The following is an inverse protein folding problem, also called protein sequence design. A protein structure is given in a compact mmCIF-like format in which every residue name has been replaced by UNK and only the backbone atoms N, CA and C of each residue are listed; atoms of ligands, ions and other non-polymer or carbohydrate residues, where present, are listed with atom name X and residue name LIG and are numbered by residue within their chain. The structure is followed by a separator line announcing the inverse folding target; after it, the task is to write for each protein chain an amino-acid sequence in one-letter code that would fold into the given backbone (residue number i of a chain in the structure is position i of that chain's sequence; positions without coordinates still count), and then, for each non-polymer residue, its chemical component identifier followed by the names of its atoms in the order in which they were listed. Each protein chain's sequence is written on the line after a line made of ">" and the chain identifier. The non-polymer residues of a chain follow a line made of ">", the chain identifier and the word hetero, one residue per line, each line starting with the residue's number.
data_IF_821074978715
#
_entry.id   IF_821074978715
#
_cell.length_a   1.000
_cell.length_b   1.000
_cell.length_c   1.000
_cell.angle_alpha   90.00
_cell.angle_beta   90.00
_cell.angle_gamma   90.00
#
_symmetry.space_group_name_H-M   'P 1'
#
loop_
_entity.id
_entity.type
_entity.pdbx_description
1 polymer ?
#
# COMPACT_ATOMS: atom_id res chain seq x y z
N UNK A 1 5.81 20.71 53.77
CA UNK A 1 4.83 20.75 52.26
C UNK A 1 5.95 20.07 51.59
N UNK A 2 5.36 18.51 50.91
CA UNK A 2 6.17 17.42 50.63
C UNK A 2 5.80 18.12 48.51
N UNK A 3 6.75 18.12 48.05
CA UNK A 3 6.19 18.24 46.94
C UNK A 3 6.44 16.89 46.26
N UNK A 4 5.25 17.06 45.29
CA UNK A 4 4.75 15.58 45.17
C UNK A 4 5.33 15.35 43.27
N UNK A 5 5.88 14.74 42.96
CA UNK A 5 6.10 14.35 41.30
C UNK A 5 4.78 13.42 41.21
N UNK A 6 3.97 14.25 40.27
CA UNK A 6 2.99 12.80 39.80
C UNK A 6 3.70 12.55 38.47
N UNK A 7 4.04 11.66 38.53
CA UNK A 7 4.20 10.61 37.64
C UNK A 7 3.29 9.98 36.80
N UNK A 8 3.47 10.89 35.40
CA UNK A 8 2.56 10.85 34.56
C UNK A 8 2.44 9.31 33.78
N UNK A 9 1.79 8.45 33.99
CA UNK A 9 1.36 7.63 33.35
C UNK A 9 0.89 7.63 32.06
N UNK A 10 1.70 7.82 30.82
CA UNK A 10 1.51 7.45 29.21
C UNK A 10 1.66 6.28 29.15
N UNK A 11 0.56 5.76 29.02
CA UNK A 11 0.57 4.17 28.48
C UNK A 11 0.02 4.69 26.83
N UNK A 12 0.71 5.27 26.20
CA UNK A 12 0.39 5.92 25.00
C UNK A 12 1.31 4.92 23.89
N UNK A 13 1.88 4.61 24.54
CA UNK A 13 2.73 3.32 23.37
C UNK A 13 2.17 2.05 23.46
N UNK A 14 1.61 1.73 24.34
CA UNK A 14 0.71 0.07 24.25
C UNK A 14 -0.08 0.35 23.21
N UNK A 15 0.08 -1.02 22.56
CA UNK A 15 -0.47 -1.61 21.33
C UNK A 15 -1.97 -2.19 21.94
N UNK A 16 -2.61 -2.36 21.05
CA UNK A 16 -4.27 -2.53 21.42
C UNK A 16 -3.51 -4.43 21.26
N UNK A 17 -4.08 -4.71 22.70
CA UNK A 17 -3.72 -6.25 22.77
C UNK A 17 -4.75 -7.00 21.95
N UNK A 18 -5.97 -6.63 21.49
CA UNK A 18 -6.95 -7.58 20.89
C UNK A 18 -7.17 -6.89 19.03
N UNK A 19 -5.89 -6.40 18.87
CA UNK A 19 -5.56 -5.68 17.23
C UNK A 19 -5.65 -6.83 16.31
N UNK A 20 -5.80 -8.45 17.08
CA UNK A 20 -5.55 -9.42 16.00
C UNK A 20 -7.03 -10.45 16.29
N UNK A 21 -8.02 -9.82 17.26
CA UNK A 21 -8.87 -10.28 17.20
C UNK A 21 -9.72 -10.86 16.21
N UNK A 22 -10.61 -11.74 15.58
CA UNK A 22 -11.34 -11.80 14.57
C UNK A 22 -12.32 -10.48 14.15
N UNK A 23 -13.16 -9.92 15.19
CA UNK A 23 -14.07 -8.29 15.25
C UNK A 23 -12.68 -7.52 14.50
N UNK A 24 -11.00 -7.06 15.31
CA UNK A 24 -10.35 -5.99 14.71
C UNK A 24 -9.83 -6.21 13.08
N UNK A 25 -9.70 -8.19 12.68
CA UNK A 25 -9.29 -8.52 11.76
C UNK A 25 -10.11 -8.08 10.46
N UNK A 26 -11.53 -8.41 10.80
CA UNK A 26 -12.65 -8.30 9.42
C UNK A 26 -12.50 -6.42 9.50
N UNK A 27 -12.84 -5.92 10.41
CA UNK A 27 -12.81 -4.63 10.45
C UNK A 27 -11.90 -3.96 9.63
N UNK A 28 -10.80 -4.24 9.79
CA UNK A 28 -9.60 -4.41 9.22
C UNK A 28 -9.68 -4.44 8.08
N UNK A 29 -9.88 -5.62 7.42
CA UNK A 29 -9.84 -6.09 6.01
C UNK A 29 -11.05 -5.43 4.74
N UNK A 30 -11.74 -5.04 5.91
CA UNK A 30 -13.00 -3.99 5.17
C UNK A 30 -12.56 -2.83 4.81
N UNK A 31 -11.66 -2.39 5.82
CA UNK A 31 -10.91 -1.28 5.61
C UNK A 31 -9.65 -1.12 4.67
N UNK A 32 -9.22 -1.73 4.22
CA UNK A 32 -8.24 -2.68 3.34
C UNK A 32 -8.81 -2.65 1.77
N UNK A 33 -9.80 -3.30 1.98
CA UNK A 33 -10.80 -3.19 0.19
C UNK A 33 -10.82 -1.95 0.08
N UNK A 34 -11.79 -1.23 0.71
CA UNK A 34 -11.72 0.25 0.67
C UNK A 34 -10.53 1.19 0.26
N UNK A 35 -9.23 0.76 0.83
CA UNK A 35 -8.04 1.56 0.40
C UNK A 35 -7.76 1.03 -0.73
N UNK A 36 -8.03 -0.08 -1.04
CA UNK A 36 -7.26 -0.71 -2.56
C UNK A 36 -8.31 0.07 -3.44
N UNK A 37 -9.60 -0.28 -3.52
CA UNK A 37 -10.43 0.19 -4.43
C UNK A 37 -10.38 2.06 -4.04
N UNK A 38 -10.38 2.70 -3.45
CA UNK A 38 -9.53 3.63 -3.50
C UNK A 38 -8.48 4.00 -4.63
N UNK A 39 -7.23 3.10 -4.56
CA UNK A 39 -6.10 3.47 -5.34
C UNK A 39 -6.45 2.90 -6.72
N UNK A 40 -7.26 1.93 -6.94
CA UNK A 40 -8.22 1.67 -8.22
C UNK A 40 -8.29 2.86 -8.69
N UNK A 41 -9.30 3.48 -8.48
CA UNK A 41 -9.74 4.77 -8.63
C UNK A 41 -8.89 6.31 -9.06
N UNK A 42 -7.83 6.00 -7.65
CA UNK A 42 -6.89 7.41 -8.11
C UNK A 42 -5.69 7.01 -9.05
N UNK A 43 -5.97 5.95 -9.67
CA UNK A 43 -4.75 5.92 -10.93
C UNK A 43 -5.45 5.95 -11.88
N UNK A 44 -6.69 5.61 -12.21
CA UNK A 44 -7.39 5.76 -13.14
C UNK A 44 -7.78 7.23 -13.43
N UNK A 45 -7.71 8.53 -12.22
CA UNK A 45 -7.94 9.67 -12.54
C UNK A 45 -6.12 10.41 -12.88
N UNK A 46 -5.47 9.78 -12.27
CA UNK A 46 -3.70 9.74 -12.95
C UNK A 46 -3.65 9.60 -14.27
N UNK A 47 -4.16 8.48 -14.86
CA UNK A 47 -3.97 8.13 -16.37
C UNK A 47 -4.60 9.12 -17.76
N UNK A 48 -5.89 9.83 -17.82
CA UNK A 48 -6.31 10.35 -18.71
C UNK A 48 -5.51 11.71 -18.31
N UNK A 49 -5.29 12.50 -17.85
CA UNK A 49 -4.49 13.55 -17.92
C UNK A 49 -3.49 13.77 -18.25
N UNK A 50 -2.18 12.64 -17.82
CA UNK A 50 -0.85 12.41 -18.32
C UNK A 50 -1.00 11.86 -19.59
N UNK A 51 -1.98 10.85 -20.32
CA UNK A 51 -1.77 10.79 -21.24
C UNK A 51 -2.78 11.89 -22.61
N UNK A 52 -3.25 12.95 -22.08
CA UNK A 52 -3.65 13.88 -22.51
C UNK A 52 -2.31 15.23 -22.57
N UNK A 53 -1.74 15.01 -22.04
CA UNK A 53 -0.60 16.18 -22.35
C UNK A 53 0.55 15.26 -22.89
N UNK A 54 0.71 13.98 -23.05
CA UNK A 54 1.48 13.28 -24.09
C UNK A 54 1.01 13.24 -25.42
N UNK A 55 -0.07 13.33 -25.83
CA UNK A 55 -1.16 13.39 -26.81
C UNK A 55 -0.62 15.03 -27.11
N UNK A 56 -0.70 15.97 -26.55
CA UNK A 56 -0.21 17.06 -27.49
C UNK A 56 0.71 17.97 -27.58
N UNK A 57 2.38 16.90 -27.44
CA UNK A 57 3.68 16.85 -27.54
C UNK A 57 3.64 16.68 -29.26
N UNK A 58 4.24 17.99 -29.89
CA UNK A 58 4.90 17.91 -31.27
C UNK A 58 6.52 16.91 -31.43
N UNK A 59 5.52 15.85 -31.83
CA UNK A 59 7.04 14.81 -31.77
C UNK A 59 7.78 14.97 -33.15
N UNK A 60 7.04 15.35 -34.16
CA UNK A 60 7.42 15.76 -35.52
C UNK A 60 9.17 16.05 -35.45
N UNK A 61 10.20 15.85 -36.48
CA UNK A 61 11.43 15.88 -36.27
C UNK A 61 12.27 15.67 -35.13
N UNK A 62 11.82 14.69 -34.73
CA UNK A 62 12.59 14.73 -33.19
C UNK A 62 12.31 15.41 -32.52
N UNK A 63 11.73 16.46 -32.00
CA UNK A 63 11.47 17.44 -30.99
C UNK A 63 10.21 16.41 -30.19
N UNK A 64 10.68 17.25 -28.77
CA UNK A 64 10.24 16.90 -27.47
C UNK A 64 10.06 15.08 -27.05
N UNK A 65 11.34 14.48 -27.85
CA UNK A 65 10.90 13.33 -27.60
C UNK A 65 11.28 12.74 -26.20
N UNK A 66 12.00 13.46 -25.12
CA UNK A 66 12.81 13.10 -23.83
C UNK A 66 11.34 13.15 -23.03
N UNK A 67 10.86 14.66 -22.91
CA UNK A 67 9.49 14.47 -22.62
C UNK A 67 8.37 13.84 -23.09
N UNK A 68 8.41 13.26 -24.19
CA UNK A 68 7.12 12.10 -24.42
C UNK A 68 7.43 10.52 -23.92
N UNK A 69 8.92 10.95 -24.02
CA UNK A 69 9.31 8.92 -22.94
C UNK A 69 8.73 9.32 -21.87
N UNK A 70 9.29 10.36 -20.86
CA UNK A 70 8.75 10.57 -19.34
C UNK A 70 7.56 10.68 -19.63
N UNK A 71 6.43 11.38 -20.22
CA UNK A 71 5.03 10.99 -19.90
C UNK A 71 4.46 9.36 -20.15
N UNK A 72 5.12 8.97 -21.30
CA UNK A 72 4.70 7.58 -21.51
C UNK A 72 5.33 6.93 -19.96
N UNK A 73 6.54 6.98 -19.93
CA UNK A 73 6.67 5.84 -18.66
C UNK A 73 5.68 6.54 -17.40
N UNK A 74 5.61 7.55 -16.99
CA UNK A 74 4.38 8.03 -15.77
C UNK A 74 2.64 7.25 -16.45
N UNK A 75 2.36 7.33 -17.46
CA UNK A 75 0.84 7.00 -17.65
C UNK A 75 0.82 5.27 -18.09
N UNK A 76 2.51 4.67 -17.95
CA UNK A 76 2.46 3.14 -18.15
C UNK A 76 2.46 2.50 -16.47
N UNK A 77 3.23 3.19 -15.69
CA UNK A 77 3.51 2.94 -14.58
C UNK A 77 2.02 3.30 -13.87
N UNK A 78 0.91 4.34 -14.02
CA UNK A 78 -0.09 4.63 -13.26
C UNK A 78 -1.16 3.20 -14.06
N UNK A 79 -0.90 2.80 -14.95
CA UNK A 79 -2.16 1.29 -15.67
C UNK A 79 -1.14 0.30 -15.15
N UNK A 80 -0.25 0.15 -14.43
CA UNK A 80 0.63 -0.96 -13.48
C UNK A 80 -0.28 -0.77 -12.30
N UNK A 81 -0.06 -0.01 -11.56
CA UNK A 81 -0.94 0.90 -10.37
C UNK A 81 -2.43 0.20 -9.83
N UNK A 82 -2.88 0.85 -11.03
CA UNK A 82 -4.32 0.59 -11.24
C UNK A 82 -4.36 -1.32 -11.10
N UNK A 83 -3.86 -1.79 -11.74
CA UNK A 83 -3.89 -3.14 -12.01
C UNK A 83 -3.53 -4.02 -10.60
N UNK A 84 -2.27 -3.58 -10.16
CA UNK A 84 -1.49 -4.17 -8.99
C UNK A 84 -2.62 -3.74 -8.00
N UNK A 85 -3.04 -2.81 -7.41
CA UNK A 85 -4.39 -2.34 -6.62
C UNK A 85 -5.75 -3.05 -6.99
N UNK A 86 -5.95 -3.48 -8.17
CA UNK A 86 -7.27 -3.82 -8.62
C UNK A 86 -6.96 -6.10 -8.15
N UNK A 87 -6.22 -6.42 -8.49
CA UNK A 87 -5.55 -7.64 -8.67
C UNK A 87 -5.49 -7.96 -7.13
N UNK A 88 -4.75 -6.89 -6.18
CA UNK A 88 -4.47 -7.31 -4.72
C UNK A 88 -6.11 -7.33 -4.11
N UNK A 89 -6.94 -6.30 -4.38
CA UNK A 89 -8.36 -6.44 -4.15
C UNK A 89 -8.81 -7.90 -4.21
N UNK A 90 -8.63 -8.11 -5.65
CA UNK A 90 -9.22 -9.56 -5.46
C UNK A 90 -9.14 -10.71 -5.26
N UNK A 91 -8.00 -10.56 -4.77
CA UNK A 91 -6.52 -11.87 -4.21
C UNK A 91 -7.60 -11.84 -2.41
N UNK A 92 -7.49 -10.61 -1.74
CA UNK A 92 -8.34 -10.98 -0.74
C UNK A 92 -9.84 -10.86 -0.42
N UNK A 93 -10.33 -11.24 -1.54
CA UNK A 93 -11.82 -11.92 -1.87
C UNK A 93 -12.73 -10.30 -1.76
N UNK A 94 -12.02 -9.02 -2.58
CA UNK A 94 -13.05 -8.15 -3.12
C UNK A 94 -13.49 -7.87 -4.12
N UNK A 95 -13.57 -7.08 -4.65
CA UNK A 95 -14.91 -6.97 -5.62
C UNK A 95 -14.48 -5.75 -6.41
N UNK A 96 -13.49 -5.52 -7.36
CA UNK A 96 -12.60 -4.54 -8.32
C UNK A 96 -13.96 -3.65 -9.23
N UNK A 97 -14.65 -2.48 -8.59
CA UNK A 97 -15.59 -1.48 -9.55
C UNK A 97 -14.63 -0.26 -9.93
N UNK A 98 -14.91 -0.61 -11.73
CA UNK A 98 -14.06 0.28 -12.52
C UNK A 98 -15.09 0.95 -13.14
N UNK A 99 -16.09 0.60 -13.56
CA UNK A 99 -17.32 1.07 -14.15
C UNK A 99 -18.52 2.04 -13.82
N UNK A 100 -18.53 1.99 -12.51
CA UNK A 100 -19.47 2.50 -11.90
C UNK A 100 -19.53 4.06 -11.82
N UNK A 101 -20.82 4.53 -12.50
CA UNK A 101 -21.27 5.41 -13.05
C UNK A 101 -20.95 6.57 -12.41
N UNK A 102 -21.17 6.20 -10.69
CA UNK A 102 -20.70 7.23 -9.83
C UNK A 102 -19.45 7.43 -9.60
N UNK A 103 -18.51 6.57 -9.97
CA UNK A 103 -17.07 6.65 -9.29
C UNK A 103 -15.97 6.98 -10.77
N UNK A 104 -16.39 7.13 -12.00
CA UNK A 104 -16.05 7.41 -13.26
C UNK A 104 -15.24 8.69 -12.93
N UNK A 105 -14.35 9.08 -13.33
CA UNK A 105 -13.41 10.79 -12.98
C UNK A 105 -14.30 11.56 -14.09
N UNK A 106 -15.11 12.55 -13.46
CA UNK A 106 -15.36 13.69 -14.52
C UNK A 106 -14.29 15.09 -14.08
N UNK A 107 -13.22 15.18 -15.57
CA UNK A 107 -12.64 16.39 -15.88
C UNK A 107 -12.94 17.41 -15.54
N UNK A 108 -13.00 18.86 -15.31
CA UNK A 108 -12.19 18.86 -14.18
C UNK A 108 -12.45 18.46 -12.51
N UNK A 109 -11.55 17.57 -12.09
CA UNK A 109 -12.24 17.21 -10.65
C UNK A 109 -10.66 17.00 -9.28
N UNK A 110 -10.84 17.08 -8.47
CA UNK A 110 -10.19 16.97 -7.15
C UNK A 110 -9.87 15.81 -7.60
N UNK A 111 -8.10 15.53 -7.03
CA UNK A 111 -7.69 14.07 -6.65
C UNK A 111 -8.48 13.55 -5.42
N UNK A 112 -9.48 12.36 -5.86
CA UNK A 112 -10.04 11.22 -4.85
C UNK A 112 -11.35 12.35 -4.02
N UNK A 113 -11.41 13.45 -4.12
CA UNK A 113 -12.88 13.66 -3.50
C UNK A 113 -13.76 13.06 -3.71
N UNK A 114 -14.16 12.97 -2.33
CA UNK A 114 -15.41 12.65 -1.79
C UNK A 114 -15.65 10.83 -0.45
N UNK A 115 -14.19 11.13 0.19
CA UNK A 115 -14.56 10.25 1.52
C UNK A 115 -13.48 10.03 2.12
N UNK A 116 -13.42 9.46 3.28
CA UNK A 116 -12.52 9.44 4.44
C UNK A 116 -11.27 9.42 4.49
N UNK A 117 -10.81 9.62 3.20
CA UNK A 117 -8.95 9.77 2.89
C UNK A 117 -8.64 11.01 2.16
N UNK A 118 -9.20 12.13 1.49
CA UNK A 118 -8.86 12.70 0.90
C UNK A 118 -7.67 12.90 0.12
N UNK A 119 -7.31 12.43 -0.58
CA UNK A 119 -5.73 11.79 -1.22
C UNK A 119 -5.48 13.07 -1.65
N UNK A 120 -4.93 14.52 -1.05
CA UNK A 120 -4.43 15.62 -2.16
C UNK A 120 -5.88 16.63 -2.39
N UNK A 121 -6.37 16.60 -1.66
CA UNK A 121 -7.56 17.28 -2.15
C UNK A 121 -7.93 18.91 -3.04
N UNK A 122 -6.55 19.24 -2.19
CA UNK A 122 -6.48 20.97 -3.21
C UNK A 122 -5.44 20.73 -4.50
N UNK A 123 -5.10 19.12 -5.29
CA UNK A 123 -5.05 19.16 -6.75
C UNK A 123 -6.15 18.87 -7.51
N UNK A 124 -6.23 20.00 -8.07
CA UNK A 124 -7.68 19.77 -9.09
C UNK A 124 -7.23 19.55 -10.66
N UNK A 125 -6.92 18.07 -11.03
CA UNK A 125 -6.68 17.59 -11.92
C UNK A 125 -7.43 17.88 -13.26
N UNK A 126 -7.17 18.15 -14.42
CA UNK A 126 -7.75 18.03 -15.56
C UNK A 126 -7.25 17.45 -17.39
N UNK A 127 -8.42 17.81 -18.07
CA UNK A 127 -7.53 17.68 -19.24
C UNK A 127 -6.77 18.99 -20.31
N UNK A 128 -5.78 18.81 -19.93
CA UNK A 128 -4.77 19.95 -20.48
C UNK A 128 -3.76 19.83 -21.90
N UNK A 129 -3.09 20.38 -22.31
CA UNK A 129 -2.12 20.61 -23.02
C UNK A 129 -1.13 20.30 -22.06
N UNK A 130 0.04 19.79 -22.70
CA UNK A 130 0.86 20.03 -21.77
C UNK A 130 1.62 21.41 -21.76
N UNK A 131 2.07 21.71 -20.31
CA UNK A 131 2.70 23.20 -20.41
C UNK A 131 3.91 22.60 -19.25
N UNK A 132 4.56 23.59 -19.16
CA UNK A 132 5.59 23.63 -17.49
C UNK A 132 4.92 23.75 -16.52
N UNK A 133 4.12 24.96 -16.65
CA UNK A 133 2.74 25.32 -15.54
C UNK A 133 1.94 24.19 -15.11
N UNK A 134 1.39 23.54 -16.11
CA UNK A 134 0.45 22.40 -15.57
C UNK A 134 1.48 21.07 -15.28
N UNK A 135 2.66 20.66 -15.80
CA UNK A 135 3.56 19.86 -14.80
C UNK A 135 3.91 20.26 -13.17
N UNK A 136 4.33 21.32 -13.26
CA UNK A 136 4.24 21.98 -11.64
C UNK A 136 3.40 22.23 -10.80
N UNK A 137 2.10 22.73 -11.45
CA UNK A 137 0.74 23.15 -10.49
C UNK A 137 0.19 21.86 -10.52
N UNK A 138 -0.03 20.71 -11.32
CA UNK A 138 -0.65 19.28 -11.17
C UNK A 138 0.27 18.16 -11.04
N UNK A 139 1.11 18.17 -12.03
CA UNK A 139 1.72 16.28 -11.74
C UNK A 139 2.54 16.12 -10.65
N UNK A 140 3.55 17.44 -10.55
CA UNK A 140 4.23 17.30 -9.20
C UNK A 140 3.98 17.35 -8.01
N UNK A 141 2.71 17.54 -7.99
CA UNK A 141 1.19 17.63 -6.63
C UNK A 141 1.23 16.43 -6.43
N UNK A 142 0.72 16.04 -7.22
CA UNK A 142 -0.11 14.17 -7.16
C UNK A 142 1.69 13.09 -7.09
N UNK A 143 2.25 13.63 -8.15
CA UNK A 143 3.34 12.52 -7.43
C UNK A 143 4.60 13.19 -6.35
N UNK A 144 4.15 14.15 -5.23
CA UNK A 144 4.92 14.75 -3.92
C UNK A 144 4.75 13.56 -3.16
N UNK A 145 5.95 12.79 -2.92
CA UNK A 145 6.56 11.86 -2.00
C UNK A 145 5.56 12.24 -0.64
N UNK A 146 5.14 11.09 0.25
CA UNK A 146 4.81 10.89 1.61
C UNK A 146 6.16 11.64 2.32
N UNK A 147 5.43 12.17 3.45
CA UNK A 147 6.56 12.34 4.36
C UNK A 147 7.62 12.08 4.60
N UNK A 148 8.67 11.96 5.25
CA UNK A 148 10.12 11.41 5.42
C UNK A 148 9.87 10.04 6.56
N UNK A 149 8.84 10.98 7.54
CA UNK A 149 8.83 10.19 8.95
C UNK A 149 7.77 8.80 7.74
N UNK A 150 6.85 8.81 7.33
CA UNK A 150 6.07 7.72 6.47
C UNK A 150 6.86 6.97 5.92
N UNK A 151 7.46 7.20 4.76
CA UNK A 151 8.81 6.66 4.12
C UNK A 151 9.92 6.12 5.32
N UNK A 152 10.56 6.56 6.13
CA UNK A 152 10.85 5.39 7.23
C UNK A 152 10.51 4.92 7.94
N UNK A 153 9.62 4.91 8.04
CA UNK A 153 8.55 4.25 9.30
C UNK A 153 8.40 3.07 8.28
N UNK A 154 7.95 3.04 6.92
CA UNK A 154 7.99 1.99 5.98
C UNK A 154 9.20 1.36 5.91
N UNK A 155 10.23 1.85 5.77
CA UNK A 155 11.82 1.15 5.46
C UNK A 155 11.87 0.68 7.39
N UNK A 156 11.72 0.47 8.09
CA UNK A 156 11.73 -0.33 9.21
C UNK A 156 10.94 -1.38 8.98
N UNK A 157 10.19 -1.47 8.77
CA UNK A 157 8.95 -2.70 8.12
C UNK A 157 9.60 -3.62 7.31
N UNK A 158 10.21 -3.01 6.11
CA UNK A 158 10.75 -3.51 5.12
C UNK A 158 11.71 -4.39 5.54
N UNK A 159 12.70 -3.74 6.42
CA UNK A 159 13.83 -4.18 7.05
C UNK A 159 13.63 -5.52 7.92
N UNK A 160 12.36 -5.57 8.87
CA UNK A 160 12.11 -6.16 9.73
C UNK A 160 11.61 -7.55 8.44
N UNK A 161 10.69 -7.17 7.66
CA UNK A 161 10.44 -8.62 6.93
C UNK A 161 11.33 -8.99 6.61
N UNK A 162 12.48 -8.44 5.97
CA UNK A 162 13.71 -9.18 5.40
C UNK A 162 14.45 -10.06 6.32
N UNK A 163 13.62 -10.01 7.76
CA UNK A 163 14.11 -11.23 8.63
C UNK A 163 13.40 -12.39 8.40
N UNK A 164 12.57 -12.29 8.12
CA UNK A 164 11.52 -13.83 8.16
C UNK A 164 11.83 -14.41 6.74
N UNK A 165 11.85 -16.05 7.33
CA UNK A 165 12.41 -16.76 6.55
C UNK A 165 11.70 -16.89 4.61
N UNK A 166 10.76 -16.61 4.80
CA UNK A 166 10.19 -16.33 3.37
C UNK A 166 11.27 -14.62 2.95
N UNK A 167 11.69 -14.07 3.43
CA UNK A 167 12.50 -13.05 2.81
C UNK A 167 14.07 -13.67 2.13
N UNK A 168 13.95 -15.09 1.74
CA UNK A 168 15.40 -15.75 0.83
C UNK A 168 14.73 -15.62 -0.25
N UNK A 169 14.17 -15.04 -0.73
CA UNK A 169 14.16 -14.93 -2.15
C UNK A 169 15.29 -13.57 -2.44
N UNK A 170 16.29 -14.82 -3.03
CA UNK A 170 17.53 -13.89 -3.48
C UNK A 170 17.57 -13.07 -4.43
N UNK A 171 16.77 -13.75 -5.46
CA UNK A 171 16.36 -12.92 -6.62
C UNK A 171 15.32 -11.89 -6.76
N UNK A 172 15.93 -10.31 -6.85
CA UNK A 172 15.11 -9.81 -7.91
C UNK A 172 14.99 -10.24 -8.95
N UNK A 173 13.44 -11.32 -9.55
CA UNK A 173 13.62 -11.60 -10.89
C UNK A 173 12.68 -10.36 -11.69
N UNK A 174 13.11 -10.54 -12.90
CA UNK A 174 12.39 -9.26 -13.86
C UNK A 174 11.18 -9.92 -14.71
N UNK A 175 11.13 -10.81 -13.88
CA UNK A 175 9.93 -11.67 -15.00
C UNK A 175 8.69 -12.23 -13.85
N UNK A 176 7.42 -11.45 -14.36
CA UNK A 176 5.83 -12.12 -13.43
C UNK A 176 5.97 -13.93 -13.72
N UNK A 177 6.31 -14.33 -14.32
CA UNK A 177 6.27 -15.81 -14.94
C UNK A 177 7.15 -16.37 -13.81
N UNK A 178 8.49 -15.95 -13.46
CA UNK A 178 8.83 -16.68 -12.03
C UNK A 178 8.27 -15.98 -10.84
N UNK A 179 7.83 -15.19 -10.53
CA UNK A 179 6.68 -14.94 -9.34
C UNK A 179 5.59 -16.11 -9.43
N UNK A 180 4.87 -16.03 -10.59
CA UNK A 180 4.02 -16.71 -10.29
C UNK A 180 4.38 -18.44 -10.37
N UNK A 181 5.63 -19.02 -10.91
CA UNK A 181 6.02 -20.10 -10.55
C UNK A 181 6.59 -20.24 -9.41
N UNK A 182 6.89 -19.13 -8.32
CA UNK A 182 7.35 -19.64 -7.42
C UNK A 182 6.46 -19.64 -6.34
N UNK A 183 5.07 -18.75 -6.90
CA UNK A 183 3.79 -19.23 -6.16
C UNK A 183 3.13 -20.08 -6.48
N UNK A 184 3.11 -20.70 -7.18
CA UNK A 184 2.65 -22.03 -7.65
C UNK A 184 3.43 -23.21 -7.24
N UNK A 185 4.70 -23.25 -7.10
CA UNK A 185 5.81 -23.94 -6.42
C UNK A 185 5.63 -23.87 -4.69
N UNK A 186 5.18 -22.67 -4.73
CA UNK A 186 5.04 -22.25 -2.50
C UNK A 186 4.10 -23.10 -2.05
N UNK A 187 2.78 -23.07 -2.64
CA UNK A 187 1.81 -23.37 -2.69
C UNK A 187 1.19 -24.47 -2.85
N UNK A 188 1.93 -25.42 -3.90
CA UNK A 188 1.99 -27.03 -3.85
C UNK A 188 2.59 -27.54 -2.85
N UNK A 189 3.75 -26.83 -2.33
CA UNK A 189 4.55 -28.11 -1.28
C UNK A 189 3.91 -28.26 -0.12
N UNK A 190 2.58 -26.80 0.48
CA UNK A 190 2.81 -26.71 1.81
C UNK A 190 0.92 -27.53 1.95
N UNK A 191 0.76 -28.49 0.76
CA UNK A 191 -0.30 -29.00 1.31
C UNK A 191 0.34 -30.42 1.65
N UNK A 192 1.50 -31.01 1.84
CA UNK A 192 1.60 -32.35 2.23
C UNK A 192 3.29 -32.55 3.22
N UNK A 193 4.38 -31.22 3.14
CA UNK A 193 5.46 -31.89 3.88
C UNK A 193 5.71 -30.82 4.88
N UNK A 194 4.52 -30.57 6.22
CA UNK A 194 5.34 -30.23 7.66
C UNK A 194 6.13 -31.25 8.23
N UNK A 195 7.47 -31.08 7.86
CA UNK A 195 8.45 -31.17 8.64
C UNK A 195 8.25 -30.44 10.14
N UNK A 196 7.86 -30.81 11.22
CA UNK A 196 7.53 -30.37 12.00
C UNK A 196 8.73 -29.29 12.57
N UNK A 197 8.30 -27.77 12.44
CA UNK A 197 9.50 -27.18 13.08
C UNK A 197 10.10 -26.95 14.08
N UNK A 198 10.84 -27.36 14.66
CA UNK A 198 11.50 -27.57 15.96
C UNK A 198 11.02 -26.57 16.96
N UNK A 199 11.03 -26.49 18.16
CA UNK A 199 9.94 -25.34 19.43
C UNK A 199 11.24 -23.80 19.40
N UNK A 200 12.02 -24.65 19.05
CA UNK A 200 13.22 -23.27 19.08
C UNK A 200 12.85 -22.42 18.08
N UNK A 201 12.95 -22.64 16.79
CA UNK A 201 12.45 -22.27 15.14
C UNK A 201 11.26 -21.83 15.09
N UNK A 202 9.99 -22.15 15.72
CA UNK A 202 8.83 -21.86 16.04
C UNK A 202 8.67 -20.56 16.47
N UNK A 203 9.16 -20.77 18.03
CA UNK A 203 9.64 -19.20 18.88
C UNK A 203 10.34 -18.33 18.51
N UNK A 204 11.17 -18.62 17.44
CA UNK A 204 12.35 -17.46 17.07
C UNK A 204 10.93 -16.85 15.26
N UNK A 205 10.47 -17.85 14.94
CA UNK A 205 9.61 -16.96 13.70
C UNK A 205 8.39 -16.15 14.32
N UNK A 206 7.62 -16.65 15.68
CA UNK A 206 6.72 -15.95 15.90
C UNK A 206 7.19 -14.58 16.85
N UNK A 207 8.46 -14.57 17.44
CA UNK A 207 9.12 -13.41 18.00
C UNK A 207 9.42 -12.32 16.71
N UNK A 208 9.62 -12.78 15.50
CA UNK A 208 9.55 -12.19 14.69
C UNK A 208 8.67 -11.13 13.63
N UNK A 209 7.19 -12.64 13.27
CA UNK A 209 5.92 -11.52 13.11
C UNK A 209 5.50 -10.46 14.41
N UNK A 210 6.09 -11.22 15.44
CA UNK A 210 5.53 -10.16 16.76
C UNK A 210 5.58 -8.93 16.68
N UNK A 211 7.20 -8.79 16.04
CA UNK A 211 7.91 -7.32 15.85
C UNK A 211 7.24 -6.86 14.41
N UNK A 212 7.19 -7.26 13.43
CA UNK A 212 6.54 -6.97 12.38
C UNK A 212 5.17 -6.35 12.86
N UNK A 213 5.14 -6.79 13.28
CA UNK A 213 3.15 -7.13 14.06
C UNK A 213 3.31 -5.20 14.16
N UNK A 214 3.48 -5.54 15.22
CA UNK A 214 4.20 -4.48 16.45
C UNK A 214 4.37 -2.88 15.31
N UNK A 215 5.40 -3.03 14.31
CA UNK A 215 6.05 -1.97 13.99
C UNK A 215 4.85 -1.36 12.70
N UNK A 216 3.85 -2.39 12.52
CA UNK A 216 2.98 -2.03 11.15
C UNK A 216 1.53 -1.27 12.17
N UNK A 217 1.62 -1.95 13.41
CA UNK A 217 0.18 -1.28 14.25
C UNK A 217 0.41 0.56 14.80
N UNK A 218 1.83 0.50 15.15
CA UNK A 218 2.05 1.58 15.43
C UNK A 218 2.03 2.72 13.94
N UNK A 219 2.05 2.42 12.85
CA UNK A 219 1.94 3.70 12.01
C UNK A 219 0.62 3.62 11.35
N UNK A 220 -0.18 2.65 11.55
CA UNK A 220 -1.95 3.13 12.02
C UNK A 220 -2.75 3.21 12.68
N UNK A 221 -2.11 3.92 13.69
CA UNK A 221 -2.40 5.28 14.64
C UNK A 221 -2.82 6.30 14.07
N UNK A 222 -3.96 6.79 14.31
CA UNK A 222 -4.12 7.56 13.94
C UNK A 222 -3.45 9.03 13.93
N UNK A 223 -3.45 9.51 12.81
CA UNK A 223 -2.08 10.78 12.44
C UNK A 223 -3.09 11.60 12.94
N UNK A 224 -3.00 13.19 13.04
CA UNK A 224 -3.64 14.27 13.07
C UNK A 224 -3.64 14.98 12.04
N UNK A 225 -2.49 14.47 10.92
CA UNK A 225 -2.49 14.37 9.45
C UNK A 225 -3.49 13.66 8.70
N UNK A 226 -4.30 14.54 7.76
CA UNK A 226 -4.85 13.71 6.90
C UNK A 226 -4.48 13.09 5.68
N UNK A 227 -4.27 12.10 4.80
CA UNK A 227 -3.45 11.51 4.18
C UNK A 227 -3.16 12.19 2.56
N UNK A 228 -2.06 13.13 3.06
CA UNK A 228 -2.54 14.28 1.74
C UNK A 228 -1.31 14.03 0.73
N UNK A 229 -1.51 12.98 0.39
CA UNK A 229 -0.66 12.01 -0.74
C UNK A 229 -0.52 10.82 -1.17
N UNK A 230 -0.49 10.70 -2.47
CA UNK A 230 -0.68 8.80 -3.09
C UNK A 230 0.28 8.51 -2.49
N UNK A 231 1.74 8.77 -1.83
CA UNK A 231 2.53 7.76 -1.17
C UNK A 231 2.10 7.36 0.22
N UNK A 232 1.37 8.23 0.98
CA UNK A 232 0.69 8.20 2.09
C UNK A 232 -0.47 7.12 2.38
N UNK A 233 -0.94 7.02 1.18
CA UNK A 233 -2.15 6.59 0.88
C UNK A 233 -1.86 4.54 0.64
N UNK A 234 -0.75 4.63 -0.23
CA UNK A 234 0.28 3.52 -0.17
C UNK A 234 0.87 2.71 0.83
N UNK A 235 1.29 3.74 1.98
CA UNK A 235 1.55 3.36 2.92
C UNK A 235 1.08 2.36 3.95
N UNK A 236 -0.22 3.18 4.15
CA UNK A 236 -1.22 2.82 4.82
C UNK A 236 -2.11 1.60 4.49
N UNK A 237 -1.95 1.26 3.17
CA UNK A 237 -2.43 0.14 2.61
C UNK A 237 -1.31 -1.01 3.11
N UNK A 238 0.12 -0.75 2.55
CA UNK A 238 1.02 -1.62 3.02
C UNK A 238 1.01 -2.18 4.62
N UNK A 239 1.06 -0.56 5.65
CA UNK A 239 0.92 -0.89 6.89
C UNK A 239 -0.38 -2.34 7.35
N UNK A 240 -1.19 -1.79 6.62
CA UNK A 240 -2.45 -2.50 6.97
C UNK A 240 -2.48 -4.15 6.53
N UNK A 241 -1.83 -4.64 5.34
CA UNK A 241 -1.75 -5.46 4.72
C UNK A 241 -0.90 -6.52 5.98
N UNK A 242 0.40 -5.46 6.28
CA UNK A 242 1.71 -6.58 7.05
C UNK A 242 0.99 -6.56 8.42
N UNK A 243 0.34 -5.87 8.62
CA UNK A 243 -0.67 -6.27 10.30
C UNK A 243 -1.68 -7.43 10.19
N UNK A 244 -2.58 -7.44 8.89
CA UNK A 244 -3.30 -8.69 8.78
C UNK A 244 -2.60 -10.11 8.57
N UNK A 245 -1.26 -10.15 7.61
CA UNK A 245 -0.92 -11.04 7.60
C UNK A 245 -0.09 -11.37 8.89
N UNK A 246 0.39 -10.70 9.59
CA UNK A 246 1.30 -11.40 10.71
C UNK A 246 0.22 -11.57 11.62
N UNK A 247 -0.81 -11.22 11.84
CA UNK A 247 -1.98 -11.79 12.91
C UNK A 247 -2.39 -13.13 11.95
N UNK A 248 -2.63 -13.46 10.88
CA UNK A 248 -2.73 -14.51 10.18
C UNK A 248 -1.60 -15.53 10.56
N UNK A 249 -0.41 -14.98 10.04
CA UNK A 249 0.74 -16.16 10.47
C UNK A 249 1.17 -16.89 11.78
N UNK A 250 0.61 -15.46 12.81
CA UNK A 250 0.81 -15.92 14.37
C UNK A 250 -0.34 -16.94 14.25
N UNK A 251 -1.60 -16.92 14.20
CA UNK A 251 -2.33 -17.64 14.33
C UNK A 251 -2.20 -19.07 13.62
N UNK A 252 -1.88 -19.11 12.23
CA UNK A 252 -1.35 -20.16 11.79
C UNK A 252 -0.12 -21.24 12.48
N UNK A 253 0.58 -20.52 12.58
CA UNK A 253 1.76 -20.83 13.78
C UNK A 253 1.28 -21.53 14.79
N UNK A 254 0.47 -20.92 15.25
CA UNK A 254 -0.58 -21.92 17.08
C UNK A 254 -1.72 -22.44 17.09
N UNK A 255 -1.90 -23.05 15.01
CA UNK A 255 -2.53 -23.59 14.70
C UNK A 255 -4.15 -23.60 15.02
N UNK A 256 -4.62 -22.13 14.99
CA UNK A 256 -5.94 -21.66 15.25
C UNK A 256 -6.64 -21.21 13.81
N UNK A 257 -5.78 -20.83 12.75
CA UNK A 257 -6.47 -20.30 11.41
C UNK A 257 -5.35 -21.28 10.64
N UNK A 258 -5.96 -20.12 9.38
CA UNK A 258 -5.13 -20.41 7.97
C UNK A 258 -3.80 -20.11 7.63
N UNK A 259 -3.32 -19.00 8.25
CA UNK A 259 -1.79 -18.88 8.49
C UNK A 259 -1.43 -17.99 7.37
N UNK A 260 -2.48 -17.52 6.43
CA UNK A 260 -2.46 -15.81 5.33
C UNK A 260 -4.17 -15.61 5.43
N UNK A 261 -4.09 -14.32 4.53
CA UNK A 261 -5.08 -13.69 4.91
C UNK A 261 -6.06 -13.74 3.66
#
# INVERSE_FOLDING_TARGET
>A
MQCGMKYGNETRDALDPDICSPSKVNENLIHLKKLLQKAVFLELTTIPPYFTAWLSLQTEYARNLKVANVLKSIYTEEMLHMSLAANFLNSIGGTVKLADMWNIPIYPTQLAEGGYYDVAPQVLVALKPFSIGYVKDVFMKVEKPSPAKERNDLFEIVGLWKMLPTASGDQVTNNMDQLIKEYETQYQDVSDNHETLDATEKLQLLEKWHAVKQAAARQLKPSPNPINTVGSLYTQILSKTILLESCAKIDGLNKIGPGTI
#
